data_IF_971042125547
#
_entry.id   IF_971042125547
#
_cell.length_a   1.000
_cell.length_b   1.000
_cell.length_c   1.000
_cell.angle_alpha   90.00
_cell.angle_beta   90.00
_cell.angle_gamma   90.00
#
_symmetry.space_group_name_H-M   'P 1'
#
loop_
_entity.id
_entity.type
_entity.pdbx_description
1 polymer ?
#
# COMPACT_ATOMS: atom_id res chain seq x y z
N UNK A 1 -2.32 47.27 -45.18
CA UNK A 1 -3.86 47.36 -45.35
C UNK A 1 -4.03 45.91 -45.83
N UNK A 2 -3.93 45.14 -44.81
CA UNK A 2 -4.62 43.21 -44.79
C UNK A 2 -6.07 43.58 -44.86
N UNK A 3 -6.22 42.87 -46.14
CA UNK A 3 -7.60 42.69 -46.21
C UNK A 3 -8.40 41.46 -45.32
N UNK A 4 -9.36 41.35 -45.16
CA UNK A 4 -9.75 39.82 -44.28
C UNK A 4 -10.15 39.15 -45.37
N UNK A 5 -9.14 37.61 -44.96
CA UNK A 5 -9.44 36.61 -45.69
C UNK A 5 -11.27 35.88 -45.79
N UNK A 6 -11.67 35.95 -46.82
CA UNK A 6 -13.07 35.50 -46.38
C UNK A 6 -12.78 34.20 -46.30
N UNK A 7 -12.66 33.36 -45.10
CA UNK A 7 -12.58 31.94 -45.16
C UNK A 7 -14.30 31.32 -45.52
N UNK A 8 -13.56 30.77 -46.34
CA UNK A 8 -15.10 29.82 -46.98
C UNK A 8 -15.19 28.61 -46.28
N UNK A 9 -15.76 28.67 -45.46
CA UNK A 9 -16.29 27.29 -44.64
C UNK A 9 -16.66 25.84 -45.74
N UNK A 10 -15.80 25.64 -45.95
CA UNK A 10 -15.80 24.38 -46.91
C UNK A 10 -16.56 23.29 -46.00
N UNK A 11 -18.12 23.37 -45.77
CA UNK A 11 -18.63 22.35 -45.68
C UNK A 11 -18.70 20.71 -46.13
N UNK A 12 -17.86 20.29 -45.44
CA UNK A 12 -17.19 18.49 -46.13
C UNK A 12 -18.51 17.92 -46.37
N UNK A 13 -18.41 17.20 -47.43
CA UNK A 13 -19.57 15.85 -47.75
C UNK A 13 -19.76 15.37 -46.93
N UNK A 14 -19.16 14.88 -46.05
CA UNK A 14 -19.17 13.75 -45.19
C UNK A 14 -19.92 14.73 -43.53
N UNK A 15 -19.66 16.16 -43.26
CA UNK A 15 -20.73 16.99 -42.21
C UNK A 15 -21.92 17.04 -43.45
N UNK A 16 -22.14 17.32 -43.92
CA UNK A 16 -23.56 17.49 -45.08
C UNK A 16 -24.19 15.84 -44.77
N UNK A 17 -23.15 14.80 -45.28
CA UNK A 17 -23.96 13.35 -45.03
C UNK A 17 -24.52 13.06 -43.53
N UNK A 18 -23.21 13.37 -42.30
CA UNK A 18 -23.83 13.51 -41.12
C UNK A 18 -25.19 14.25 -40.79
N UNK A 19 -24.80 15.70 -41.04
CA UNK A 19 -26.43 16.16 -40.90
C UNK A 19 -27.79 15.80 -41.67
N UNK A 20 -27.55 15.40 -42.50
CA UNK A 20 -28.66 14.43 -44.04
C UNK A 20 -29.18 13.46 -42.41
N UNK A 21 -28.17 12.79 -42.16
CA UNK A 21 -28.45 10.95 -41.42
C UNK A 21 -28.93 11.51 -40.06
N UNK A 22 -28.32 12.32 -39.28
CA UNK A 22 -28.87 13.01 -38.17
C UNK A 22 -30.19 13.38 -37.82
N UNK A 23 -30.62 13.70 -39.15
CA UNK A 23 -31.67 14.53 -39.48
C UNK A 23 -33.00 13.93 -39.87
N UNK A 24 -32.19 13.03 -40.87
CA UNK A 24 -32.90 11.36 -41.37
C UNK A 24 -33.81 10.62 -40.55
N UNK A 25 -32.51 9.62 -39.90
CA UNK A 25 -32.62 8.57 -39.08
C UNK A 25 -32.57 7.77 -40.71
N UNK A 26 -33.47 6.77 -40.22
CA UNK A 26 -33.73 5.30 -41.08
C UNK A 26 -34.19 6.04 -42.28
N UNK A 27 -33.76 6.96 -42.88
CA UNK A 27 -34.09 7.29 -44.61
C UNK A 27 -35.76 7.23 -44.93
N UNK A 28 -36.72 7.54 -44.35
CA UNK A 28 -38.28 7.82 -44.64
C UNK A 28 -38.40 9.02 -43.35
N UNK A 29 -37.44 10.11 -43.48
CA UNK A 29 -37.37 11.71 -42.97
C UNK A 29 -39.68 12.01 -43.12
N UNK A 30 -39.02 12.77 -41.96
CA UNK A 30 -40.62 13.33 -41.79
C UNK A 30 -40.87 14.17 -42.76
N UNK A 31 -39.66 14.77 -43.48
CA UNK A 31 -39.92 15.82 -44.57
C UNK A 31 -40.52 15.81 -46.18
N UNK A 32 -39.93 13.90 -46.07
CA UNK A 32 -40.53 13.29 -47.48
C UNK A 32 -41.75 12.98 -47.02
N UNK A 33 -42.66 12.56 -45.55
CA UNK A 33 -44.08 12.33 -45.67
C UNK A 33 -44.67 13.54 -45.59
N UNK A 34 -44.25 14.72 -45.13
CA UNK A 34 -44.83 16.24 -45.62
C UNK A 34 -44.83 16.80 -46.46
N UNK A 35 -43.70 16.38 -47.16
CA UNK A 35 -43.89 16.68 -48.70
C UNK A 35 -45.18 15.44 -49.49
N UNK A 36 -45.32 14.43 -49.34
CA UNK A 36 -46.25 13.60 -49.47
C UNK A 36 -47.68 14.13 -48.96
N UNK A 37 -47.33 14.27 -48.07
CA UNK A 37 -49.27 14.96 -47.28
C UNK A 37 -49.46 16.54 -48.26
N UNK A 38 -48.70 16.70 -48.01
CA UNK A 38 -48.96 18.32 -49.72
C UNK A 38 -49.12 17.86 -50.89
N UNK A 39 -48.42 17.29 -51.45
CA UNK A 39 -48.57 16.54 -52.69
C UNK A 39 -50.41 16.20 -52.88
N UNK A 40 -50.30 15.08 -51.60
CA UNK A 40 -51.56 14.58 -52.30
C UNK A 40 -52.77 15.66 -51.41
N UNK A 41 -52.54 16.68 -50.46
CA UNK A 41 -53.71 17.76 -50.70
C UNK A 41 -53.92 18.38 -51.65
N UNK A 42 -52.67 18.86 -52.53
CA UNK A 42 -52.80 19.44 -53.79
C UNK A 42 -54.03 18.96 -55.08
N UNK A 43 -53.36 17.91 -54.82
CA UNK A 43 -54.53 16.51 -55.69
C UNK A 43 -55.44 16.53 -55.37
N UNK A 44 -55.95 16.47 -54.15
CA UNK A 44 -57.47 16.24 -53.59
C UNK A 44 -57.74 17.75 -54.05
N UNK A 45 -57.31 18.91 -53.78
CA UNK A 45 -57.95 19.97 -54.13
C UNK A 45 -58.11 20.37 -55.47
N UNK A 46 -57.03 19.85 -56.47
CA UNK A 46 -57.44 20.01 -57.92
C UNK A 46 -58.28 19.14 -58.70
N UNK A 47 -58.89 17.79 -57.99
CA UNK A 47 -60.06 16.66 -58.56
C UNK A 47 -61.15 17.09 -58.86
N UNK A 48 -61.33 18.28 -59.80
CA UNK A 48 -62.49 18.73 -60.41
C UNK A 48 -63.30 18.24 -61.10
N UNK A 49 -62.86 16.76 -61.84
CA UNK A 49 -64.30 16.07 -62.05
C UNK A 49 -64.19 14.25 -61.40
N UNK A 50 -63.67 14.01 -59.81
CA UNK A 50 -63.74 12.95 -59.05
C UNK A 50 -65.42 12.98 -58.93
N UNK A 51 -65.61 11.70 -58.52
CA UNK A 51 -66.92 10.84 -58.18
C UNK A 51 -66.76 11.38 -56.27
N UNK A 52 -67.89 11.23 -55.92
CA UNK A 52 -68.06 11.47 -54.73
C UNK A 52 -67.58 10.80 -53.60
N UNK A 53 -67.03 9.82 -53.81
CA UNK A 53 -66.96 8.80 -53.28
C UNK A 53 -65.66 8.56 -53.25
N UNK A 54 -64.72 8.92 -54.33
CA UNK A 54 -63.27 9.57 -54.81
C UNK A 54 -62.97 11.15 -53.65
N UNK A 55 -63.40 11.49 -53.33
CA UNK A 55 -63.48 12.71 -52.85
C UNK A 55 -63.63 12.58 -51.20
N UNK A 56 -64.45 11.78 -51.26
CA UNK A 56 -64.19 11.03 -49.78
C UNK A 56 -63.48 10.26 -49.16
N UNK A 57 -63.13 9.37 -50.23
CA UNK A 57 -61.49 8.03 -49.55
C UNK A 57 -60.45 9.24 -49.73
N UNK A 58 -60.15 10.26 -50.86
CA UNK A 58 -59.06 11.44 -50.34
C UNK A 58 -58.95 12.04 -49.31
N UNK A 59 -59.94 12.51 -48.56
CA UNK A 59 -60.48 13.00 -47.51
C UNK A 59 -60.14 12.48 -46.57
N UNK A 60 -60.07 11.57 -46.64
CA UNK A 60 -60.31 10.22 -45.17
C UNK A 60 -58.36 9.94 -45.47
N UNK A 61 -57.66 9.73 -46.12
CA UNK A 61 -56.70 9.44 -46.30
C UNK A 61 -55.98 10.42 -46.39
N UNK A 62 -56.16 11.67 -46.56
CA UNK A 62 -55.61 13.12 -45.95
C UNK A 62 -55.69 12.80 -44.11
N UNK A 63 -56.62 12.40 -43.52
CA UNK A 63 -56.55 12.30 -42.16
C UNK A 63 -55.68 11.61 -42.06
N UNK A 64 -55.64 10.30 -41.99
CA UNK A 64 -55.01 9.35 -41.63
C UNK A 64 -53.47 9.89 -41.83
N UNK A 65 -53.27 10.11 -43.45
CA UNK A 65 -51.45 11.18 -43.37
C UNK A 65 -51.56 12.50 -41.99
N UNK A 66 -52.22 12.82 -41.79
CA UNK A 66 -52.11 13.81 -40.82
C UNK A 66 -52.10 13.60 -39.29
N UNK A 67 -52.52 12.55 -39.06
CA UNK A 67 -52.56 11.61 -37.56
C UNK A 67 -51.46 10.61 -37.44
N UNK A 68 -50.48 10.25 -38.74
CA UNK A 68 -49.33 9.42 -38.74
C UNK A 68 -48.54 10.58 -38.45
N UNK A 69 -48.40 12.21 -38.86
CA UNK A 69 -47.89 12.90 -39.29
C UNK A 69 -47.20 13.39 -37.58
N UNK A 70 -48.30 13.40 -37.18
CA UNK A 70 -48.77 13.94 -35.61
C UNK A 70 -48.00 12.87 -34.44
N UNK A 71 -48.48 11.27 -34.28
CA UNK A 71 -47.76 10.66 -34.22
C UNK A 71 -46.20 10.35 -34.04
N UNK A 72 -45.75 10.85 -35.25
CA UNK A 72 -43.97 10.47 -35.71
C UNK A 72 -43.80 12.00 -34.88
N UNK A 73 -44.58 12.88 -34.80
CA UNK A 73 -43.67 14.08 -34.24
C UNK A 73 -43.48 13.96 -33.32
N UNK A 74 -44.88 12.98 -32.39
CA UNK A 74 -44.69 13.08 -30.71
C UNK A 74 -43.45 12.01 -30.64
N UNK A 75 -43.25 10.83 -31.22
CA UNK A 75 -42.48 10.11 -31.05
C UNK A 75 -41.25 10.42 -31.34
N UNK A 76 -40.65 11.61 -32.06
CA UNK A 76 -39.21 12.10 -32.12
C UNK A 76 -39.18 13.17 -31.14
N UNK A 77 -40.27 13.90 -30.45
CA UNK A 77 -40.06 14.82 -29.60
C UNK A 77 -40.10 13.86 -28.48
N UNK A 78 -40.38 12.37 -28.10
CA UNK A 78 -40.11 11.47 -27.08
C UNK A 78 -38.55 11.13 -26.63
N UNK A 79 -38.24 10.83 -27.86
CA UNK A 79 -37.16 9.66 -28.52
C UNK A 79 -35.98 11.74 -28.01
N UNK A 80 -36.14 12.57 -28.23
CA UNK A 80 -35.47 13.65 -27.97
C UNK A 80 -35.55 13.45 -26.69
N UNK A 81 -36.03 13.37 -25.94
CA UNK A 81 -36.50 13.66 -24.34
C UNK A 81 -35.46 13.07 -23.49
N UNK A 82 -35.61 11.32 -24.20
CA UNK A 82 -35.05 10.12 -23.71
C UNK A 82 -33.60 10.31 -23.83
N UNK A 83 -33.29 10.68 -24.82
CA UNK A 83 -31.58 10.92 -25.25
C UNK A 83 -30.84 11.93 -24.41
N UNK A 84 -31.84 13.43 -24.42
CA UNK A 84 -31.60 14.39 -22.96
C UNK A 84 -30.91 13.35 -21.80
N UNK A 85 -32.14 12.98 -21.35
CA UNK A 85 -31.89 12.33 -20.00
C UNK A 85 -30.65 11.24 -20.24
N UNK A 86 -30.49 10.45 -21.21
CA UNK A 86 -29.75 9.58 -21.25
C UNK A 86 -28.19 10.17 -21.37
N UNK A 87 -28.16 11.48 -21.68
CA UNK A 87 -26.60 12.01 -21.64
C UNK A 87 -26.41 12.63 -20.11
N UNK A 88 -27.42 13.22 -19.68
CA UNK A 88 -27.08 13.30 -18.44
C UNK A 88 -26.66 12.34 -17.46
N UNK A 89 -27.25 11.05 -17.43
CA UNK A 89 -26.87 9.88 -16.82
C UNK A 89 -25.60 9.21 -17.27
N UNK A 90 -25.38 9.59 -18.30
CA UNK A 90 -24.05 9.27 -19.14
C UNK A 90 -22.33 10.45 -18.21
N UNK A 91 -23.01 11.13 -17.70
CA UNK A 91 -22.13 12.74 -17.54
C UNK A 91 -22.37 11.88 -15.68
N UNK A 92 -23.31 11.76 -15.75
CA UNK A 92 -23.01 11.65 -13.84
C UNK A 92 -21.98 10.02 -13.43
N UNK A 93 -22.40 9.22 -14.42
CA UNK A 93 -21.79 7.67 -14.24
C UNK A 93 -20.76 7.76 -14.47
N UNK A 94 -19.70 8.89 -15.55
CA UNK A 94 -18.64 9.41 -16.01
C UNK A 94 -18.03 10.05 -15.07
N UNK A 95 -18.74 11.37 -13.94
CA UNK A 95 -18.25 11.34 -13.15
C UNK A 95 -17.86 10.98 -12.17
N UNK A 96 -18.93 9.90 -11.75
CA UNK A 96 -19.07 8.72 -10.82
C UNK A 96 -17.20 7.61 -11.05
N UNK A 97 -16.98 7.35 -11.74
CA UNK A 97 -16.38 6.55 -12.69
C UNK A 97 -14.54 7.11 -12.42
N UNK A 98 -14.96 8.39 -12.67
CA UNK A 98 -13.42 9.29 -12.00
C UNK A 98 -13.67 9.51 -10.95
N UNK A 99 -14.26 9.34 -10.02
CA UNK A 99 -14.03 9.22 -8.29
C UNK A 99 -13.80 8.19 -7.93
N UNK A 100 -14.45 6.85 -8.08
CA UNK A 100 -13.81 5.81 -7.97
C UNK A 100 -12.60 5.22 -8.44
N UNK A 101 -12.06 5.82 -9.31
CA UNK A 101 -10.78 5.58 -9.54
C UNK A 101 -9.84 6.76 -9.25
N UNK A 102 -9.49 7.96 -8.33
CA UNK A 102 -9.03 8.51 -7.66
C UNK A 102 -9.33 7.94 -6.31
N UNK A 103 -10.12 7.69 -5.88
CA UNK A 103 -10.45 6.35 -4.25
C UNK A 103 -9.35 5.62 -4.74
N UNK A 104 -9.54 4.56 -5.32
CA UNK A 104 -8.42 3.42 -5.41
C UNK A 104 -7.09 3.78 -5.73
N UNK A 105 -6.95 4.89 -6.15
CA UNK A 105 -5.35 5.21 -6.07
C UNK A 105 -5.23 5.19 -5.48
N UNK A 106 -5.74 6.05 -4.52
CA UNK A 106 -5.60 6.65 -2.81
C UNK A 106 -5.18 5.26 -2.50
N UNK A 107 -5.81 4.20 -2.33
CA UNK A 107 -5.95 3.01 -1.48
C UNK A 107 -4.99 2.24 -2.28
N UNK A 108 -4.86 2.09 -3.46
CA UNK A 108 -3.32 1.66 -3.98
C UNK A 108 -1.86 2.37 -3.22
N UNK A 109 -2.13 3.49 -3.40
CA UNK A 109 -0.81 4.62 -2.47
C UNK A 109 -0.72 3.61 -0.77
N UNK A 110 -2.07 3.90 -0.07
CA UNK A 110 -1.68 3.36 0.87
C UNK A 110 -1.59 1.93 1.68
N UNK A 111 -2.03 0.86 0.74
CA UNK A 111 -1.52 -0.25 0.41
C UNK A 111 0.13 -0.52 0.30
N UNK A 112 1.12 0.19 -0.66
CA UNK A 112 2.13 0.12 -0.89
C UNK A 112 2.82 0.89 0.36
N UNK A 113 2.28 1.84 1.34
CA UNK A 113 3.03 2.09 1.94
C UNK A 113 3.26 0.85 3.37
N UNK A 114 1.75 0.53 3.40
CA UNK A 114 1.57 -0.38 4.14
C UNK A 114 2.82 -1.48 4.20
N UNK A 115 2.28 -1.81 2.80
CA UNK A 115 3.48 -3.20 2.23
C UNK A 115 5.14 -2.70 2.83
N UNK A 116 5.58 -1.86 2.26
CA UNK A 116 7.06 -1.19 2.78
C UNK A 116 6.79 -1.86 4.61
N UNK A 117 6.09 -0.90 5.12
CA UNK A 117 6.34 -1.11 6.79
C UNK A 117 6.60 -2.56 6.94
N UNK A 118 5.34 -3.07 6.53
CA UNK A 118 5.35 -5.32 6.78
C UNK A 118 6.59 -5.26 6.46
N UNK A 119 7.09 -5.45 5.06
CA UNK A 119 8.54 -5.31 5.11
C UNK A 119 9.65 -5.12 5.63
N UNK A 120 9.78 -4.32 6.18
CA UNK A 120 10.92 -3.53 7.37
C UNK A 120 10.41 -4.62 8.76
N UNK A 121 9.33 -4.52 9.10
CA UNK A 121 9.40 -5.57 10.04
C UNK A 121 9.22 -6.64 9.85
N UNK A 122 9.56 -7.67 8.76
CA UNK A 122 9.50 -9.01 8.50
C UNK A 122 11.30 -8.48 8.60
N UNK A 123 12.52 -8.06 7.83
CA UNK A 123 13.69 -7.73 7.96
C UNK A 123 14.33 -8.09 9.41
N UNK A 124 13.29 -6.57 10.40
CA UNK A 124 13.64 -6.22 11.53
C UNK A 124 13.32 -7.72 12.21
N UNK A 125 12.39 -8.50 11.98
CA UNK A 125 11.98 -10.13 13.04
C UNK A 125 13.00 -11.00 12.47
N UNK A 126 13.89 -11.27 11.25
CA UNK A 126 14.28 -12.19 10.96
C UNK A 126 15.67 -11.69 11.69
N UNK A 127 16.24 -10.75 11.86
CA UNK A 127 17.08 -9.78 12.06
C UNK A 127 17.11 -10.36 13.95
N UNK A 128 15.98 -10.64 14.38
CA UNK A 128 15.95 -10.70 15.77
C UNK A 128 15.86 -12.41 16.15
N UNK A 129 15.44 -12.69 15.38
CA UNK A 129 15.77 -14.41 15.28
C UNK A 129 16.40 -14.82 15.22
N UNK A 130 17.74 -14.66 14.02
CA UNK A 130 18.81 -15.28 14.27
C UNK A 130 20.20 -14.78 15.09
N UNK A 131 19.84 -13.51 15.70
CA UNK A 131 20.18 -13.19 17.25
C UNK A 131 20.02 -13.57 18.27
N UNK A 132 18.43 -14.09 18.40
CA UNK A 132 18.13 -15.26 19.37
C UNK A 132 18.38 -16.70 19.30
N UNK A 133 19.13 -17.19 18.43
CA UNK A 133 19.78 -18.23 17.71
C UNK A 133 21.30 -18.22 18.50
N UNK A 134 21.85 -16.85 18.16
CA UNK A 134 23.22 -16.83 18.58
C UNK A 134 23.42 -17.00 20.29
N UNK A 135 22.53 -16.42 20.54
CA UNK A 135 22.02 -16.45 22.12
C UNK A 135 21.63 -17.39 22.30
N UNK A 136 20.92 -18.05 22.08
CA UNK A 136 20.70 -19.89 22.97
C UNK A 136 21.54 -20.89 22.70
N UNK A 137 22.92 -20.26 21.99
CA UNK A 137 24.17 -21.46 21.52
C UNK A 137 24.99 -21.00 23.21
N UNK A 138 24.96 -20.10 23.67
CA UNK A 138 25.38 -19.32 24.50
C UNK A 138 24.89 -19.74 25.88
N UNK A 139 25.93 -20.14 27.39
CA UNK A 139 25.16 -20.81 28.11
C UNK A 139 24.20 -19.58 29.16
N UNK A 140 23.48 -20.03 29.82
CA UNK A 140 22.55 -19.11 30.66
C UNK A 140 23.04 -18.31 31.52
N UNK A 141 22.89 -16.99 31.69
CA UNK A 141 23.44 -16.36 32.33
C UNK A 141 23.41 -16.34 33.85
N UNK A 142 22.42 -16.78 34.18
CA UNK A 142 22.24 -17.72 35.51
C UNK A 142 23.13 -18.43 36.37
N UNK A 143 23.26 -19.77 35.39
CA UNK A 143 24.28 -21.11 35.57
C UNK A 143 25.69 -20.25 35.29
N UNK A 144 26.14 -18.95 34.53
CA UNK A 144 27.12 -19.01 34.52
C UNK A 144 27.54 -18.49 36.20
N UNK A 145 26.55 -16.87 36.12
CA UNK A 145 26.47 -16.34 37.61
C UNK A 145 27.01 -17.27 38.77
N UNK A 146 26.03 -18.34 38.76
CA UNK A 146 26.02 -19.63 39.50
C UNK A 146 27.55 -20.01 40.15
N UNK A 147 28.18 -20.36 38.36
CA UNK A 147 29.99 -21.04 38.94
C UNK A 147 30.57 -19.83 39.37
N UNK A 148 30.29 -18.84 38.41
CA UNK A 148 31.26 -17.70 39.06
C UNK A 148 31.17 -17.35 40.67
N UNK A 149 29.73 -17.23 41.13
CA UNK A 149 30.03 -17.75 42.87
C UNK A 149 30.71 -18.30 43.33
N UNK A 150 30.39 -19.51 42.64
CA UNK A 150 31.08 -20.76 43.24
C UNK A 150 32.81 -20.77 43.56
N UNK A 151 32.93 -20.49 42.36
CA UNK A 151 34.60 -20.28 41.97
C UNK A 151 35.50 -19.35 42.22
N UNK A 152 34.43 -17.72 43.06
CA UNK A 152 35.26 -16.77 43.89
C UNK A 152 35.26 -17.22 45.06
N UNK A 153 33.89 -18.55 45.47
CA UNK A 153 34.13 -18.81 47.35
C UNK A 153 35.57 -20.21 47.05
N UNK A 154 35.73 -20.50 46.17
CA UNK A 154 36.85 -21.51 46.37
C UNK A 154 38.12 -20.99 46.35
N UNK A 155 38.52 -19.87 45.11
CA UNK A 155 39.38 -18.93 45.78
C UNK A 155 39.58 -18.05 47.06
N UNK A 156 38.67 -17.73 47.47
CA UNK A 156 38.98 -17.18 49.24
C UNK A 156 39.03 -18.38 49.72
N UNK A 157 38.55 -19.42 49.90
CA UNK A 157 38.94 -20.05 50.46
C UNK A 157 40.25 -20.66 50.69
N UNK A 158 40.63 -20.65 49.07
CA UNK A 158 42.37 -21.20 49.00
C UNK A 158 43.46 -20.09 49.60
N UNK A 159 42.80 -18.85 49.20
CA UNK A 159 43.44 -18.03 49.86
C UNK A 159 43.62 -17.82 51.28
N UNK A 160 42.62 -18.21 52.38
CA UNK A 160 42.49 -18.18 53.87
C UNK A 160 43.17 -19.63 54.09
N UNK A 161 43.39 -20.58 53.31
CA UNK A 161 44.11 -21.69 53.22
C UNK A 161 45.57 -21.22 53.37
N UNK A 162 46.10 -20.68 52.14
CA UNK A 162 47.53 -19.98 51.94
C UNK A 162 47.92 -19.43 53.05
N UNK A 163 47.34 -18.38 53.09
CA UNK A 163 47.92 -17.82 54.44
C UNK A 163 47.64 -18.14 55.74
N UNK A 164 47.35 -19.33 56.20
CA UNK A 164 46.83 -19.86 56.88
C UNK A 164 48.46 -20.95 57.19
N UNK A 165 48.59 -21.77 56.56
CA UNK A 165 49.72 -21.83 55.67
C UNK A 165 50.88 -21.39 55.94
N UNK A 166 51.25 -19.93 55.49
CA UNK A 166 52.24 -19.34 55.27
C UNK A 166 52.39 -18.48 56.81
N UNK A 167 51.31 -18.68 57.88
CA UNK A 167 51.43 -17.97 59.39
C UNK A 167 52.12 -19.35 59.70
N UNK A 168 52.10 -20.58 59.48
CA UNK A 168 52.50 -21.74 60.17
C UNK A 168 53.35 -22.21 59.86
N UNK A 169 54.07 -21.67 58.59
CA UNK A 169 55.63 -21.53 57.88
C UNK A 169 56.74 -20.36 58.88
N UNK A 170 55.64 -19.53 59.05
CA UNK A 170 56.14 -18.16 59.73
C UNK A 170 56.51 -18.67 61.75
N UNK A 171 55.56 -19.29 62.10
CA UNK A 171 55.30 -19.40 63.30
C UNK A 171 56.65 -20.73 63.33
N UNK A 172 57.10 -21.67 62.98
CA UNK A 172 57.61 -22.91 62.92
C UNK A 172 59.28 -22.35 62.24
N UNK A 173 59.19 -21.37 61.80
CA UNK A 173 60.51 -20.47 61.29
C UNK A 173 61.45 -19.81 62.27
N UNK A 174 60.33 -19.09 63.42
CA UNK A 174 60.53 -18.50 64.31
C UNK A 174 61.03 -19.76 65.49
N UNK A 175 60.56 -20.56 65.52
CA UNK A 175 60.64 -21.96 66.39
C UNK A 175 62.03 -22.14 66.28
N UNK A 176 62.34 -22.57 64.79
CA UNK A 176 63.38 -23.14 64.53
C UNK A 176 64.92 -22.08 65.02
N UNK A 177 64.42 -21.14 64.54
CA UNK A 177 65.52 -19.91 64.93
C UNK A 177 65.70 -19.67 66.67
N UNK A 178 64.47 -19.55 67.39
CA UNK A 178 64.97 -20.08 68.68
C UNK A 178 65.56 -21.15 69.40
N UNK A 179 65.72 -22.05 68.73
CA UNK A 179 66.06 -23.58 69.02
C UNK A 179 67.88 -23.22 68.37
N UNK A 180 67.84 -22.81 67.43
CA UNK A 180 69.62 -22.64 66.67
C UNK A 180 70.26 -21.75 67.47
N UNK A 181 69.75 -20.39 68.03
CA UNK A 181 70.04 -19.25 68.97
C UNK A 181 69.76 -20.57 70.13
N UNK A 182 69.54 -21.04 70.97
CA UNK A 182 69.76 -21.70 71.74
C UNK A 182 70.60 -22.83 72.05
N UNK A 183 70.81 -23.49 70.70
CA UNK A 183 71.80 -24.50 70.41
C UNK A 183 73.41 -23.78 70.06
N UNK A 184 73.21 -22.49 69.53
CA UNK A 184 74.45 -21.36 69.51
C UNK A 184 74.71 -21.01 70.83
N UNK A 185 73.59 -20.56 71.64
CA UNK A 185 74.62 -19.91 73.29
C UNK A 185 75.23 -21.57 73.70
N UNK A 186 74.34 -22.82 73.57
CA UNK A 186 75.09 -24.21 74.05
C UNK A 186 76.19 -24.04 74.09
N UNK A 187 76.86 -24.08 72.51
CA UNK A 187 77.96 -24.19 72.18
C UNK A 187 79.18 -23.38 72.73
N UNK A 188 78.44 -21.97 73.11
CA UNK A 188 78.95 -20.79 73.38
C UNK A 188 79.43 -21.27 75.11
N UNK A 189 78.76 -21.89 75.54
CA UNK A 189 78.88 -21.86 77.29
C UNK A 189 79.86 -23.18 77.20
N UNK A 190 79.69 -24.58 76.18
CA UNK A 190 80.90 -25.65 76.45
C UNK A 190 82.06 -24.86 75.80
N UNK A 191 82.27 -23.95 74.79
CA UNK A 191 83.77 -23.29 74.88
C UNK A 191 84.03 -22.40 75.69
N UNK A 192 82.99 -22.04 76.41
CA UNK A 192 83.74 -21.50 77.75
C UNK A 192 83.78 -22.17 78.91
N UNK A 193 83.50 -23.20 79.20
CA UNK A 193 83.32 -24.28 79.92
C UNK A 193 85.13 -25.14 79.89
N UNK A 194 85.14 -25.72 78.48
CA UNK A 194 86.19 -26.10 77.82
C UNK A 194 87.52 -25.20 78.26
N UNK A 195 87.53 -23.49 77.73
CA UNK A 195 88.34 -22.49 78.46
C UNK A 195 88.77 -22.59 79.95
N UNK A 196 87.48 -22.71 80.31
CA UNK A 196 87.97 -22.40 81.87
C UNK A 196 88.40 -24.01 82.57
N UNK A 197 88.25 -25.20 81.86
CA UNK A 197 88.53 -26.27 82.33
C UNK A 197 90.04 -26.13 82.14
N UNK A 198 91.07 -25.33 81.63
CA UNK A 198 92.20 -25.52 80.98
C UNK A 198 93.17 -24.90 81.88
N UNK A 199 92.51 -24.01 83.12
CA UNK A 199 93.33 -23.22 84.24
C UNK A 199 93.25 -23.62 85.39
N UNK A 200 93.09 -24.94 85.51
CA UNK A 200 93.57 -25.82 86.53
C UNK A 200 94.22 -27.34 86.10
#
# INVERSE_FOLDING_TARGET
MAGPSQDSIQITDDEVFRRKLLMDGDGMGDERRLTLLLRSFFSWCDGKSDSDEQVLLGYEGLLSSLDNCELLMSKSHQAQLANKQEIENYEKLESQIEKNIAEMQETILKKKEELKRAKKIREQKQKYDALARIITQLPDRKETEEKLKVLNDEIKALDESKTQLESKIETRHKELQVLLSAAATLKETIKEEDSLSEID
#
